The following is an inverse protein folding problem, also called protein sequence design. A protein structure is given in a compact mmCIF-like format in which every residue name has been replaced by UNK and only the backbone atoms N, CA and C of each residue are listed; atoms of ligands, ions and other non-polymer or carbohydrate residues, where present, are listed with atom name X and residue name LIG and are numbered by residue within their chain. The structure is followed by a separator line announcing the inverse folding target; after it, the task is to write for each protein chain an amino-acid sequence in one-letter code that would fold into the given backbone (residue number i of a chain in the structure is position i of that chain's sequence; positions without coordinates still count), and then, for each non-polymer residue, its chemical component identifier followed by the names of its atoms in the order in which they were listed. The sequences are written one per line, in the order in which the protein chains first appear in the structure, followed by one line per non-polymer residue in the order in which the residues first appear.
data_IF_016718073710
#
_entry.id   IF_016718073710
#
_cell.length_a   1.000
_cell.length_b   1.000
_cell.length_c   1.000
_cell.angle_alpha   90.00
_cell.angle_beta   90.00
_cell.angle_gamma   90.00
#
_symmetry.space_group_name_H-M   'P 1'
#
loop_
_entity.id
_entity.type
_entity.pdbx_description
1 polymer ?
#
# COMPACT_ATOMS: atom_id res chain seq x y z
N UNK A 1 4.27 11.86 3.72
CA UNK A 1 5.37 10.53 4.34
C UNK A 1 5.07 9.43 3.39
N UNK A 2 5.77 8.76 2.53
CA UNK A 2 5.69 7.43 1.62
C UNK A 2 6.06 6.26 2.93
N UNK A 3 5.27 5.40 3.08
CA UNK A 3 5.80 4.60 4.11
C UNK A 3 6.68 3.40 2.37
N UNK A 4 7.83 3.77 2.35
CA UNK A 4 8.88 3.23 1.52
C UNK A 4 9.09 1.81 1.62
N UNK A 5 7.96 0.47 1.21
CA UNK A 5 8.32 -0.48 0.59
C UNK A 5 9.07 -0.30 -0.72
N UNK A 6 10.71 0.08 -0.56
CA UNK A 6 11.74 0.22 -2.01
C UNK A 6 11.90 -1.10 -2.62
N UNK A 7 11.37 -1.00 -3.56
CA UNK A 7 11.62 -2.34 -4.49
C UNK A 7 13.00 -1.84 -4.95
N UNK A 8 14.39 -2.48 -4.43
CA UNK A 8 15.46 -2.72 -4.69
C UNK A 8 15.89 -4.14 -4.02
N UNK A 9 16.47 -5.25 -4.70
CA UNK A 9 16.81 -6.50 -3.74
C UNK A 9 17.85 -6.17 -2.83
N UNK A 10 17.93 -6.93 -1.43
CA UNK A 10 18.48 -6.91 -0.97
C UNK A 10 19.62 -5.57 -0.21
N UNK A 11 18.88 -4.71 0.94
CA UNK A 11 19.46 -3.93 1.77
C UNK A 11 18.25 -3.69 2.94
N UNK A 12 18.40 -4.12 4.00
CA UNK A 12 18.20 -4.40 5.51
C UNK A 12 16.84 -3.52 5.63
N UNK A 13 16.09 -4.64 5.96
CA UNK A 13 14.12 -5.39 6.30
C UNK A 13 14.17 -4.65 7.86
N UNK A 14 14.59 -3.23 8.90
CA UNK A 14 14.26 -2.84 9.55
C UNK A 14 12.52 -1.43 8.89
N UNK A 15 11.83 -1.90 9.54
CA UNK A 15 10.31 -1.20 9.53
C UNK A 15 10.62 0.20 9.88
N UNK A 16 10.70 1.29 8.68
CA UNK A 16 11.55 2.66 8.92
C UNK A 16 9.89 3.73 9.59
N UNK A 17 8.68 2.74 9.86
CA UNK A 17 7.86 3.29 10.46
C UNK A 17 7.29 2.47 11.28
N UNK A 18 6.60 3.58 12.78
CA UNK A 18 5.81 2.29 14.13
C UNK A 18 4.63 3.35 14.25
N UNK A 19 4.29 2.48 15.25
CA UNK A 19 3.29 3.69 15.85
C UNK A 19 3.48 4.82 16.63
N UNK A 20 4.83 4.84 17.59
CA UNK A 20 5.21 6.12 17.38
C UNK A 20 5.24 7.71 16.72
N UNK A 21 5.43 7.27 15.42
CA UNK A 21 5.64 7.72 14.38
C UNK A 21 4.29 8.47 14.32
N UNK A 22 3.40 7.50 14.35
CA UNK A 22 1.59 7.67 14.45
C UNK A 22 1.23 8.68 15.32
N UNK A 23 2.00 8.37 16.40
CA UNK A 23 1.50 9.09 17.56
C UNK A 23 2.42 10.76 17.78
N UNK A 24 3.60 10.65 16.87
CA UNK A 24 3.94 11.52 16.67
C UNK A 24 3.19 12.62 15.71
N UNK A 25 2.59 12.38 14.66
CA UNK A 25 2.03 13.01 13.34
C UNK A 25 0.43 13.60 14.35
N UNK A 26 -0.27 12.96 14.86
CA UNK A 26 -1.19 13.29 15.62
C UNK A 26 -1.35 13.94 16.87
N UNK A 27 -0.30 14.22 17.59
CA UNK A 27 0.39 14.95 18.69
C UNK A 27 0.93 16.72 17.73
N UNK A 28 1.38 16.27 16.72
CA UNK A 28 1.62 17.50 15.04
C UNK A 28 -0.21 18.11 15.07
N UNK A 29 -1.13 18.07 15.53
CA UNK A 29 -2.10 18.13 15.37
C UNK A 29 -2.65 18.13 13.63
N UNK A 30 -2.08 16.50 13.23
CA UNK A 30 -2.56 16.13 11.63
C UNK A 30 -3.93 15.27 12.01
N UNK A 31 -4.34 15.17 11.13
CA UNK A 31 -5.84 14.13 11.12
C UNK A 31 -5.74 13.17 10.50
N UNK A 32 -5.42 12.51 9.34
CA UNK A 32 -5.23 11.78 8.66
C UNK A 32 -3.25 11.49 8.18
N UNK A 33 -3.25 10.25 7.57
CA UNK A 33 -2.09 10.35 6.93
C UNK A 33 -2.66 9.20 5.53
N UNK A 34 -1.68 9.90 4.83
CA UNK A 34 -1.23 8.46 3.10
C UNK A 34 -0.59 7.62 3.26
N UNK A 35 -1.29 6.34 2.97
CA UNK A 35 -0.09 5.23 2.42
C UNK A 35 -0.47 4.54 1.70
N UNK A 36 1.04 5.38 1.01
CA UNK A 36 1.15 4.54 -0.76
C UNK A 36 1.45 3.17 -0.37
N UNK A 37 1.20 2.16 -1.70
CA UNK A 37 1.16 0.78 -1.50
C UNK A 37 1.50 0.42 -2.61
N UNK A 38 2.56 -0.83 -3.25
CA UNK A 38 3.03 -0.95 -4.27
C UNK A 38 2.40 -2.31 -4.87
N UNK A 39 1.80 -2.73 -5.88
CA UNK A 39 1.07 -4.06 -6.36
C UNK A 39 2.27 -4.90 -6.22
N UNK A 40 3.07 -4.80 -6.64
CA UNK A 40 4.86 -5.69 -6.50
C UNK A 40 4.97 -6.09 -4.70
N UNK A 41 4.68 -5.25 -3.31
CA UNK A 41 4.75 -5.58 -2.81
C UNK A 41 3.32 -6.97 -1.69
N UNK A 42 2.34 -5.84 -2.19
CA UNK A 42 1.21 -6.35 -1.76
C UNK A 42 0.61 -7.97 -2.20
N UNK A 43 1.07 -8.18 -3.55
CA UNK A 43 0.94 -9.28 -4.28
C UNK A 43 1.61 -9.95 -5.26
N UNK A 44 1.83 -11.23 -4.91
CA UNK A 44 2.67 -12.09 -6.20
C UNK A 44 2.57 -12.03 -7.40
N UNK A 45 3.17 -12.40 -8.38
CA UNK A 45 3.21 -12.74 -9.35
C UNK A 45 2.03 -12.76 -10.31
N UNK A 46 1.51 -14.12 -9.32
CA UNK A 46 0.18 -15.12 -9.40
C UNK A 46 -1.36 -14.48 -9.22
N UNK A 47 -0.99 -13.14 -8.34
CA UNK A 47 -2.04 -12.44 -7.83
C UNK A 47 -2.80 -12.82 -6.37
N UNK A 48 -1.79 -13.93 -5.37
CA UNK A 48 -1.97 -14.06 -4.03
C UNK A 48 -1.14 -12.87 -3.20
N UNK A 49 -1.86 -12.80 -2.09
CA UNK A 49 -1.67 -11.71 -0.80
C UNK A 49 -0.39 -12.02 -0.52
N UNK A 50 0.20 -11.40 -0.35
CA UNK A 50 2.13 -11.54 0.65
C UNK A 50 1.62 -11.09 2.01
N UNK A 51 1.20 -12.25 2.70
CA UNK A 51 0.77 -11.79 4.30
C UNK A 51 1.44 -10.89 5.06
N UNK A 52 2.79 -10.90 4.84
CA UNK A 52 3.53 -10.27 6.35
C UNK A 52 3.22 -8.68 5.45
N UNK A 53 2.92 -8.40 4.37
CA UNK A 53 3.01 -7.07 4.04
C UNK A 53 1.48 -6.37 3.74
N UNK A 54 0.37 -7.62 3.48
CA UNK A 54 -0.66 -7.36 3.88
C UNK A 54 -1.07 -7.18 5.95
N UNK A 55 -0.68 -7.62 6.53
CA UNK A 55 -0.13 -7.68 7.87
C UNK A 55 0.16 -6.09 8.63
N UNK A 56 1.78 -5.63 8.01
CA UNK A 56 2.16 -4.13 8.45
C UNK A 56 1.17 -3.77 7.66
N UNK A 57 0.59 -3.76 6.66
CA UNK A 57 -0.56 -2.72 6.74
C UNK A 57 -1.74 -2.47 7.31
N UNK A 58 -2.19 -3.61 8.00
CA UNK A 58 -3.19 -3.88 8.69
C UNK A 58 -2.69 -2.80 10.27
N UNK A 59 -1.51 -3.51 10.49
CA UNK A 59 -1.29 -2.89 12.03
C UNK A 59 -0.72 -1.26 11.95
N UNK A 60 -0.50 -1.10 10.67
CA UNK A 60 -0.20 0.48 10.62
C UNK A 60 -1.80 1.06 10.53
N UNK A 61 -3.04 0.52 9.98
CA UNK A 61 -4.10 1.11 9.87
C UNK A 61 -4.74 0.94 11.52
N UNK A 62 -4.44 0.00 12.08
CA UNK A 62 -5.22 -0.35 13.65
C UNK A 62 -3.82 0.99 14.67
N UNK A 63 -3.14 1.17 14.54
CA UNK A 63 -2.07 2.40 15.00
C UNK A 63 -2.85 3.54 14.95
N UNK A 64 -3.22 4.13 13.46
CA UNK A 64 -3.63 5.13 13.42
C UNK A 64 -5.06 5.29 13.73
N UNK A 65 -5.63 4.20 14.07
CA UNK A 65 -7.42 4.22 14.22
C UNK A 65 -6.92 4.38 15.85
N UNK A 66 -6.22 3.97 16.26
CA UNK A 66 -5.99 3.90 18.07
C UNK A 66 -5.92 5.30 18.60
N UNK A 67 -4.82 5.97 17.25
CA UNK A 67 -4.57 7.07 17.68
C UNK A 67 -5.20 8.48 17.14
N UNK A 68 -6.73 8.17 16.72
CA UNK A 68 -7.69 8.65 15.80
C UNK A 68 -7.23 9.48 15.19
N UNK A 69 -6.22 8.72 14.03
CA UNK A 69 -6.31 9.47 12.20
C UNK A 69 -6.38 8.12 11.83
N UNK A 70 -7.26 9.17 10.81
CA UNK A 70 -7.61 8.40 9.52
C UNK A 70 -6.61 7.94 8.45
N UNK A 71 -6.98 6.96 7.71
CA UNK A 71 -6.07 6.60 6.94
C UNK A 71 -6.79 6.91 5.25
N UNK A 72 -5.69 7.25 4.44
CA UNK A 72 -6.41 7.24 2.86
C UNK A 72 -4.87 6.13 2.48
N UNK A 73 -5.76 5.05 2.03
CA UNK A 73 -4.52 3.99 0.96
C UNK A 73 -4.82 4.32 -0.19
N UNK A 74 -3.32 4.51 -0.95
CA UNK A 74 -3.33 4.82 -2.21
C UNK A 74 -2.40 3.42 -2.69
N UNK A 75 -3.16 2.85 -3.82
CA UNK A 75 -2.13 1.69 -4.63
C UNK A 75 -1.36 2.79 -5.81
N UNK A 76 -0.61 2.88 -5.42
CA UNK A 76 0.33 3.62 -5.96
C UNK A 76 1.46 3.09 -6.97
N UNK A 77 1.62 2.06 -7.50
CA UNK A 77 2.26 1.72 -8.11
C UNK A 77 1.67 0.52 -8.58
N UNK A 78 1.17 0.08 -10.01
CA UNK A 78 1.15 -1.23 -10.63
C UNK A 78 2.48 -1.21 -11.50
N UNK A 79 1.96 -3.15 -12.01
CA UNK A 79 3.15 -3.52 -12.62
C UNK A 79 2.56 -3.20 -14.16
N UNK A 80 1.35 -2.75 -14.31
CA UNK A 80 1.12 -2.34 -15.57
C UNK A 80 1.03 -0.88 -15.94
N UNK A 81 0.95 -0.51 -14.71
CA UNK A 81 1.19 0.89 -14.83
C UNK A 81 1.74 1.97 -13.67
N UNK A 82 2.82 2.91 -14.51
CA UNK A 82 3.36 3.80 -12.89
C UNK A 82 3.66 5.42 -14.25
N UNK A 83 3.96 6.21 -13.13
CA UNK A 83 3.93 7.61 -14.21
C UNK A 83 4.69 7.77 -15.02
N UNK A 84 6.09 6.93 -14.79
CA UNK A 84 7.10 7.03 -15.22
C UNK A 84 6.99 5.88 -16.96
N UNK A 85 6.60 5.26 -16.70
CA UNK A 85 6.15 4.16 -17.63
C UNK A 85 5.83 4.62 -18.91
N UNK A 86 6.81 3.76 -20.05
CA UNK A 86 6.54 4.49 -21.49
C UNK A 86 5.55 3.61 -21.78
N UNK A 87 5.55 2.38 -21.55
CA UNK A 87 4.40 1.30 -21.96
C UNK A 87 3.10 1.46 -20.60
N UNK A 88 2.13 1.66 -20.98
CA UNK A 88 0.75 1.64 -19.68
C UNK A 88 -0.12 0.75 -20.33
N UNK A 89 -0.21 -0.82 -20.20
CA UNK A 89 -0.92 -1.40 -20.39
C UNK A 89 -2.44 -1.13 -19.54
N UNK A 90 -2.70 -1.15 -18.75
CA UNK A 90 -3.69 -0.53 -17.91
C UNK A 90 -4.75 -0.41 -18.98
N UNK A 91 -4.11 0.56 -19.72
CA UNK A 91 -5.15 1.48 -20.90
C UNK A 91 -5.41 0.60 -22.16
N UNK A 92 -4.31 -0.37 -22.47
CA UNK A 92 -4.77 -0.50 -23.76
C UNK A 92 -4.76 -2.36 -23.99
N UNK A 93 -4.93 -3.17 -22.49
CA UNK A 93 -5.27 -4.13 -22.53
C UNK A 93 -6.59 -4.80 -21.37
N UNK A 94 -7.17 -5.00 -21.86
CA UNK A 94 -8.33 -5.67 -21.28
C UNK A 94 -7.89 -6.38 -19.91
N UNK A 95 -6.89 -7.59 -20.27
CA UNK A 95 -6.62 -8.64 -19.62
C UNK A 95 -5.79 -8.11 -17.92
N UNK A 96 -4.98 -6.61 -18.29
CA UNK A 96 -4.71 -5.99 -17.64
C UNK A 96 -5.61 -4.89 -16.56
N UNK A 97 -6.63 -4.86 -16.96
CA UNK A 97 -7.65 -3.82 -16.54
C UNK A 97 -8.71 -5.16 -15.74
N UNK A 98 -8.83 -6.29 -15.80
CA UNK A 98 -9.47 -7.01 -15.08
C UNK A 98 -8.28 -7.90 -13.82
N UNK A 99 -7.13 -7.94 -14.32
CA UNK A 99 -6.42 -8.05 -13.47
C UNK A 99 -6.11 -6.60 -12.16
N UNK A 100 -6.24 -5.49 -12.20
CA UNK A 100 -6.27 -4.93 -11.42
C UNK A 100 -7.76 -4.52 -10.34
N UNK A 101 -8.56 -4.89 -11.43
CA UNK A 101 -10.19 -4.85 -10.57
C UNK A 101 -9.73 -5.71 -9.57
N UNK A 102 -9.71 -6.91 -9.99
CA UNK A 102 -9.79 -8.39 -9.24
C UNK A 102 -8.89 -7.93 -7.75
N UNK A 103 -7.36 -7.15 -8.08
CA UNK A 103 -6.52 -6.62 -6.81
C UNK A 103 -7.54 -5.53 -6.33
N UNK A 104 -7.98 -4.53 -6.78
CA UNK A 104 -8.82 -3.60 -6.24
C UNK A 104 -9.72 -4.26 -5.38
N UNK A 105 -10.93 -4.94 -6.04
CA UNK A 105 -11.92 -5.83 -4.75
C UNK A 105 -10.91 -6.37 -3.60
N UNK A 106 -9.71 -7.34 -3.73
CA UNK A 106 -9.50 -8.02 -3.11
C UNK A 106 -8.69 -7.03 -1.57
N UNK A 107 -8.05 -5.86 -2.46
CA UNK A 107 -7.37 -4.73 -1.46
C UNK A 107 -8.86 -4.14 -0.61
N UNK A 108 -9.52 -3.92 -1.32
CA UNK A 108 -10.85 -3.08 -0.69
C UNK A 108 -11.96 -4.27 0.29
N UNK A 109 -11.99 -5.37 0.12
CA UNK A 109 -12.46 -6.51 0.83
C UNK A 109 -11.60 -6.47 2.27
N UNK A 110 -9.97 -6.53 1.90
CA UNK A 110 -9.60 -6.61 3.15
C UNK A 110 -9.72 -5.21 3.73
N UNK A 111 -9.55 -3.85 3.47
CA UNK A 111 -10.17 -3.03 4.51
C UNK A 111 -11.65 -2.43 5.07
N UNK A 112 -12.46 -3.14 4.71
CA UNK A 112 -13.57 -3.00 5.12
C UNK A 112 -14.35 -4.63 5.91
N UNK A 113 -13.15 -5.25 6.49
CA UNK A 113 -12.79 -6.28 7.97
C UNK A 113 -13.07 -5.61 9.10
#
# INVERSE_FOLDING_TARGET
MHIGFQSTAAEQNDPVFYEKDIQYIHQAGFDHIRLPVDEEQLWTLDGRREEEAFKLMGDCIQWCEHSGLRVIIDLHILRSHHFNAAEKPLWTKPEEQDKFIALWKDLSGFLHT
#
